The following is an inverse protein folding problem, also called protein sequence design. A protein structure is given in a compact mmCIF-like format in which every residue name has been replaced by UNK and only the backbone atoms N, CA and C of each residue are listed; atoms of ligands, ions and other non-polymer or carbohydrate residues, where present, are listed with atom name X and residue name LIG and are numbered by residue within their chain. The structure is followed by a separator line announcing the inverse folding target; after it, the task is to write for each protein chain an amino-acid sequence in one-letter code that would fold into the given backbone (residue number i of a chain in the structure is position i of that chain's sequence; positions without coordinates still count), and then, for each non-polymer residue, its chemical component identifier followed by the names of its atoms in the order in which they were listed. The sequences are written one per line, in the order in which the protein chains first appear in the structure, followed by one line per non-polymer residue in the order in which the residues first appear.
data_IF_404062019026
#
_entry.id   IF_404062019026
#
_cell.length_a   1.000
_cell.length_b   1.000
_cell.length_c   1.000
_cell.angle_alpha   90.00
_cell.angle_beta   90.00
_cell.angle_gamma   90.00
#
_symmetry.space_group_name_H-M   'P 1'
#
loop_
_entity.id
_entity.type
_entity.pdbx_description
1 polymer ?
#
# COMPACT_ATOMS: atom_id res chain seq x y z
N UNK A 1 -13.95 -31.27 -32.62
CA UNK A 1 -14.83 -29.64 -32.87
C UNK A 1 -13.87 -28.79 -31.00
N UNK A 2 -13.12 -28.56 -32.12
CA UNK A 2 -11.51 -27.71 -31.06
C UNK A 2 -12.38 -25.81 -30.81
N UNK A 3 -12.90 -25.63 -28.95
CA UNK A 3 -13.31 -24.29 -28.83
C UNK A 3 -11.58 -23.89 -28.48
N UNK A 4 -11.02 -22.97 -29.80
CA UNK A 4 -10.46 -21.65 -29.19
C UNK A 4 -10.99 -20.87 -28.48
N UNK A 5 -10.49 -20.71 -27.28
CA UNK A 5 -11.14 -19.70 -26.22
C UNK A 5 -9.75 -18.93 -26.20
N UNK A 6 -10.38 -17.83 -27.24
CA UNK A 6 -9.64 -16.37 -27.96
C UNK A 6 -9.97 -15.68 -26.43
N UNK A 7 -9.52 -16.00 -25.31
CA UNK A 7 -9.47 -15.37 -23.85
C UNK A 7 -8.36 -14.32 -23.70
N UNK A 8 -7.55 -13.59 -24.69
CA UNK A 8 -5.94 -13.24 -24.50
C UNK A 8 -5.85 -12.05 -24.43
N UNK A 9 -6.78 -10.56 -24.50
CA UNK A 9 -6.64 -9.48 -24.24
C UNK A 9 -8.21 -8.70 -23.17
N UNK A 10 -8.98 -8.99 -23.67
CA UNK A 10 -10.07 -8.63 -22.44
C UNK A 10 -10.08 -8.83 -20.46
N UNK A 11 -9.90 -10.30 -20.59
CA UNK A 11 -9.12 -11.04 -19.01
C UNK A 11 -8.12 -9.90 -19.09
N UNK A 12 -6.86 -9.84 -19.88
CA UNK A 12 -5.90 -8.89 -19.66
C UNK A 12 -5.83 -7.45 -18.87
N UNK A 13 -6.88 -6.88 -19.60
CA UNK A 13 -7.14 -5.82 -19.67
C UNK A 13 -7.83 -5.20 -18.30
N UNK A 14 -9.10 -6.28 -17.90
CA UNK A 14 -10.09 -6.12 -17.15
C UNK A 14 -9.05 -6.12 -15.59
N UNK A 15 -7.70 -7.33 -15.99
CA UNK A 15 -6.45 -8.03 -14.90
C UNK A 15 -6.16 -6.69 -14.37
N UNK A 16 -5.65 -5.81 -15.30
CA UNK A 16 -4.99 -5.34 -15.47
C UNK A 16 -5.62 -3.56 -15.03
N UNK A 17 -6.90 -3.18 -15.25
CA UNK A 17 -7.70 -2.48 -14.51
C UNK A 17 -7.50 -2.06 -12.98
N UNK A 18 -8.10 -3.56 -12.55
CA UNK A 18 -8.45 -4.18 -11.25
C UNK A 18 -7.24 -3.95 -10.61
N UNK A 19 -5.70 -4.62 -10.81
CA UNK A 19 -4.69 -4.68 -10.16
C UNK A 19 -4.10 -3.28 -9.75
N UNK A 20 -5.16 -2.09 -10.66
CA UNK A 20 -4.11 -0.91 -10.03
C UNK A 20 -5.22 0.25 -8.66
N UNK A 21 -4.00 0.60 -8.16
CA UNK A 21 -4.33 1.08 -6.70
C UNK A 21 -5.12 2.24 -7.05
N UNK A 22 -6.40 1.87 -6.20
CA UNK A 22 -7.10 3.12 -5.93
C UNK A 22 -6.88 3.70 -4.74
N UNK A 23 -7.32 5.43 -4.52
CA UNK A 23 -7.46 5.93 -3.21
C UNK A 23 -8.95 6.73 -3.22
N UNK A 24 -9.34 6.46 -1.73
CA UNK A 24 -10.82 7.60 -1.45
C UNK A 24 -10.34 8.50 -0.29
N UNK A 25 -10.69 9.78 0.46
CA UNK A 25 -10.35 10.45 1.09
C UNK A 25 -11.43 10.56 1.59
N UNK A 26 -11.79 10.61 3.18
CA UNK A 26 -12.70 10.94 3.78
C UNK A 26 -12.12 11.06 5.62
N UNK A 27 -13.04 11.91 6.01
CA UNK A 27 -12.84 12.39 7.58
C UNK A 27 -11.03 12.34 7.82
N UNK A 28 -10.28 12.80 7.11
CA UNK A 28 -8.64 13.13 7.23
C UNK A 28 -7.86 12.03 7.17
N UNK A 29 -8.51 11.28 6.38
CA UNK A 29 -7.86 9.75 6.13
C UNK A 29 -7.89 9.92 4.72
N UNK A 30 -7.08 8.56 4.33
CA UNK A 30 -6.85 7.82 2.64
C UNK A 30 -7.15 6.46 3.13
N UNK A 31 -7.90 6.15 2.17
CA UNK A 31 -8.17 4.91 2.66
C UNK A 31 -7.42 4.19 0.89
N UNK A 32 -6.11 3.29 0.73
CA UNK A 32 -6.35 3.18 -0.47
C UNK A 32 -6.05 1.49 -0.58
N UNK A 33 -7.08 0.99 -1.81
CA UNK A 33 -7.34 -0.11 -2.58
C UNK A 33 -6.62 -0.64 -3.26
N UNK A 34 -6.65 -2.15 -3.30
CA UNK A 34 -6.33 -2.72 -4.09
C UNK A 34 -6.80 -4.04 -4.90
N UNK A 35 -7.85 -3.81 -5.77
CA UNK A 35 -8.58 -4.81 -6.38
C UNK A 35 -8.15 -5.65 -6.80
N UNK A 36 -8.53 -6.71 -7.32
CA UNK A 36 -8.50 -8.22 -8.24
C UNK A 36 -6.93 -8.89 -7.93
N UNK A 37 -6.43 -8.17 -6.26
CA UNK A 37 -4.73 -8.99 -6.05
C UNK A 37 -5.43 -10.17 -5.68
N UNK A 38 -4.79 -11.00 -5.99
CA UNK A 38 -4.79 -12.76 -4.99
C UNK A 38 -4.16 -12.85 -3.90
N UNK A 39 -4.96 -12.92 -2.71
CA UNK A 39 -4.04 -12.79 -1.52
C UNK A 39 -3.17 -12.73 -0.96
N UNK A 40 -2.46 -13.80 -1.44
CA UNK A 40 -0.55 -13.56 -1.21
C UNK A 40 -0.08 -12.66 -1.52
N UNK A 41 -0.58 -11.35 -3.07
CA UNK A 41 -0.21 -10.51 -3.27
C UNK A 41 -1.07 -8.81 -2.03
N UNK A 42 -1.77 -9.43 -2.10
CA UNK A 42 -2.65 -8.44 -0.93
C UNK A 42 -1.56 -8.00 -0.04
N UNK A 43 -1.83 -6.54 0.00
CA UNK A 43 -1.31 -5.91 1.53
C UNK A 43 -1.68 -6.67 2.64
N UNK A 44 -0.50 -6.59 3.79
CA UNK A 44 -0.88 -7.61 5.09
C UNK A 44 -1.03 -6.17 5.52
N UNK A 45 -2.24 -6.22 6.76
CA UNK A 45 -2.54 -5.46 7.77
C UNK A 45 -2.53 -5.44 8.99
N UNK A 46 -1.75 -5.11 10.06
CA UNK A 46 -2.08 -5.34 11.20
C UNK A 46 -2.75 -4.00 11.87
N UNK A 47 -4.09 -3.78 12.42
CA UNK A 47 -4.64 -2.87 12.92
C UNK A 47 -4.11 -2.05 13.64
N UNK A 48 -3.88 -0.92 13.51
CA UNK A 48 -2.91 0.12 14.43
C UNK A 48 -1.36 0.02 14.71
N UNK A 49 -1.25 -0.72 14.00
CA UNK A 49 0.59 -1.64 14.25
C UNK A 49 1.45 -1.66 12.87
N UNK A 50 0.98 -2.70 11.55
CA UNK A 50 1.58 -1.98 10.62
C UNK A 50 1.01 -2.58 9.31
N UNK A 51 2.16 -2.27 8.40
CA UNK A 51 1.58 -2.38 6.83
C UNK A 51 2.79 -3.45 6.15
N UNK A 52 2.63 -4.46 5.85
CA UNK A 52 3.08 -5.50 4.73
C UNK A 52 2.95 -5.10 3.39
N UNK A 53 3.73 -4.80 2.65
CA UNK A 53 3.47 -5.05 0.95
C UNK A 53 4.43 -5.93 0.07
N UNK A 54 4.23 -6.11 -0.92
CA UNK A 54 5.18 -6.99 -1.87
C UNK A 54 6.10 -5.79 -2.25
N UNK A 55 7.16 -6.20 -1.85
CA UNK A 55 8.56 -5.63 -2.38
C UNK A 55 8.37 -5.55 -3.97
N UNK A 56 7.85 -5.75 -4.80
CA UNK A 56 7.90 -5.85 -6.38
C UNK A 56 6.81 -4.65 -6.21
N UNK A 57 5.74 -4.54 -5.55
CA UNK A 57 4.82 -3.12 -5.08
C UNK A 57 5.02 -1.92 -4.68
N UNK A 58 6.56 -2.14 -4.39
CA UNK A 58 6.84 -0.33 -3.33
C UNK A 58 6.97 0.62 -4.22
N UNK A 59 7.66 0.55 -5.49
CA UNK A 59 7.59 1.43 -6.74
C UNK A 59 6.26 1.80 -7.02
N UNK A 60 5.28 1.06 -6.86
CA UNK A 60 3.77 1.60 -7.30
C UNK A 60 3.32 2.29 -6.27
N UNK A 61 3.36 1.36 -5.07
CA UNK A 61 2.46 2.16 -4.06
C UNK A 61 3.27 3.83 -3.70
N UNK A 62 4.48 4.08 -3.79
CA UNK A 62 5.48 5.38 -3.74
C UNK A 62 4.67 6.14 -3.81
N UNK A 63 4.17 6.19 -5.61
CA UNK A 63 3.65 6.72 -6.72
C UNK A 63 2.26 7.59 -5.86
N UNK A 64 1.58 6.34 -5.38
CA UNK A 64 0.34 6.67 -4.43
C UNK A 64 0.43 7.55 -3.41
N UNK A 65 1.46 7.36 -2.43
CA UNK A 65 1.77 8.19 -1.55
C UNK A 65 1.51 9.81 -1.88
N UNK A 66 3.02 9.71 -2.78
CA UNK A 66 3.19 10.80 -3.89
C UNK A 66 1.82 11.67 -3.86
N UNK A 67 0.86 11.22 -4.97
CA UNK A 67 -0.54 11.94 -5.07
C UNK A 67 -1.38 11.80 -4.19
N UNK A 68 -0.76 11.27 -2.81
CA UNK A 68 -2.00 11.30 -1.99
C UNK A 68 -1.81 12.40 -1.24
N UNK A 69 -0.27 13.21 -1.26
CA UNK A 69 0.25 14.29 -0.64
C UNK A 69 -0.23 15.42 -1.54
N UNK A 70 -1.01 15.23 -2.92
CA UNK A 70 -0.79 16.27 -3.41
C UNK A 70 -2.38 17.33 -3.38
N UNK A 71 -3.40 15.99 -2.77
CA UNK A 71 -4.51 16.08 -2.93
C UNK A 71 -5.10 17.23 -1.82
N UNK A 72 -5.65 18.43 -1.63
CA UNK A 72 -6.34 19.28 -0.90
C UNK A 72 -6.50 19.27 0.63
N UNK A 73 -7.50 17.62 0.82
CA UNK A 73 -7.35 17.14 2.27
C UNK A 73 -6.31 17.09 3.01
N UNK A 74 -5.74 16.30 2.25
CA UNK A 74 -4.11 15.98 2.69
C UNK A 74 -3.30 17.54 3.38
N UNK A 75 -3.06 18.67 3.01
CA UNK A 75 -2.94 19.74 3.46
C UNK A 75 -3.98 20.46 4.39
N UNK A 76 -4.99 20.33 4.31
CA UNK A 76 -6.23 20.57 5.23
C UNK A 76 -5.79 19.65 6.93
N UNK A 77 -5.30 18.59 6.76
CA UNK A 77 -5.30 17.59 8.04
C UNK A 77 -3.88 17.39 8.46
N UNK A 78 -2.78 18.23 7.53
CA UNK A 78 -1.16 18.09 8.03
C UNK A 78 -1.16 19.25 9.76
N UNK A 79 -0.81 18.25 10.04
CA UNK A 79 -0.06 18.80 11.60
C UNK A 79 1.12 19.02 11.48
N UNK A 80 2.09 20.45 11.54
CA UNK A 80 3.11 21.06 11.22
C UNK A 80 3.77 20.46 12.45
N UNK A 81 5.31 19.86 12.30
CA UNK A 81 6.21 19.72 13.40
C UNK A 81 5.12 17.97 13.87
N UNK A 82 4.43 16.81 13.39
CA UNK A 82 4.10 15.51 13.76
C UNK A 82 4.99 14.91 13.61
N UNK A 83 5.37 14.13 14.92
CA UNK A 83 6.33 12.60 15.06
C UNK A 83 5.87 11.77 14.16
N UNK A 84 7.22 11.62 13.47
CA UNK A 84 7.04 10.40 12.54
C UNK A 84 6.77 8.67 13.43
N UNK A 85 5.78 8.00 13.25
CA UNK A 85 5.11 6.59 13.92
C UNK A 85 5.75 5.62 13.02
N UNK A 86 6.24 5.60 11.83
CA UNK A 86 6.23 4.90 11.23
C UNK A 86 7.84 4.23 11.30
N UNK A 87 8.10 2.81 11.27
CA UNK A 87 9.94 2.49 11.56
C UNK A 87 10.28 2.13 10.24
N UNK A 88 11.57 1.79 10.04
CA UNK A 88 12.10 1.59 9.11
C UNK A 88 11.17 0.24 8.33
N UNK A 89 11.59 0.05 6.81
CA UNK A 89 11.21 -1.21 6.45
C UNK A 89 12.00 -2.46 6.32
N UNK A 90 11.67 -3.51 7.00
CA UNK A 90 12.00 -4.88 7.28
C UNK A 90 11.83 -5.76 5.96
N UNK A 91 12.32 -6.18 5.08
CA UNK A 91 12.36 -7.35 4.11
C UNK A 91 12.19 -8.71 4.94
N UNK A 92 11.03 -9.21 4.49
CA UNK A 92 10.86 -10.68 4.51
C UNK A 92 10.98 -11.73 3.41
N UNK A 93 12.04 -12.40 3.52
CA UNK A 93 12.50 -13.38 2.49
C UNK A 93 11.58 -14.46 2.57
N UNK A 94 11.10 -15.46 3.28
CA UNK A 94 9.63 -16.44 3.44
C UNK A 94 8.59 -16.27 2.37
N UNK A 95 8.08 -14.73 2.29
CA UNK A 95 7.19 -14.06 1.29
C UNK A 95 7.00 -13.37 0.32
N UNK A 96 8.32 -12.11 0.61
CA UNK A 96 8.48 -11.60 -0.44
C UNK A 96 8.04 -10.10 -0.01
N UNK A 97 7.50 -10.09 1.35
CA UNK A 97 7.22 -8.55 2.11
C UNK A 97 8.04 -7.82 2.61
N UNK A 98 7.70 -6.32 2.45
CA UNK A 98 8.38 -5.45 3.21
C UNK A 98 7.76 -4.88 4.07
N UNK A 99 7.67 -5.20 5.53
CA UNK A 99 7.14 -4.49 6.83
C UNK A 99 7.69 -3.37 7.33
N UNK A 100 6.12 -2.76 7.69
CA UNK A 100 6.28 -1.16 8.16
C UNK A 100 5.67 -1.33 9.50
N UNK A 101 6.27 -1.01 10.79
CA UNK A 101 5.30 -0.67 12.08
C UNK A 101 4.67 0.69 11.74
N UNK A 102 3.40 0.90 11.72
CA UNK A 102 2.68 2.38 11.97
C UNK A 102 1.29 2.21 11.98
N UNK A 103 0.60 3.67 12.07
CA UNK A 103 -0.58 3.51 11.87
C UNK A 103 -1.47 3.33 11.01
N UNK A 104 -1.78 2.50 10.60
CA UNK A 104 -2.54 1.59 9.00
C UNK A 104 -3.70 0.57 9.97
N UNK A 105 -4.92 0.90 9.31
CA UNK A 105 -6.38 0.12 9.71
C UNK A 105 -6.91 -0.48 8.75
N UNK A 106 -7.81 -1.87 8.80
CA UNK A 106 -8.85 -2.00 7.36
C UNK A 106 -9.79 -2.46 8.24
N UNK A 107 -10.31 -1.71 9.07
CA UNK A 107 -11.64 -1.85 10.20
C UNK A 107 -11.97 -3.13 10.25
N UNK A 108 -11.06 -4.48 10.22
CA UNK A 108 -11.91 -5.22 10.75
C UNK A 108 -10.69 -5.54 12.94
N UNK A 109 -11.24 -6.41 13.75
CA UNK A 109 -11.01 -6.21 14.66
C UNK A 109 -9.99 -7.18 15.01
N UNK A 110 -9.77 -7.72 13.65
CA UNK A 110 -8.46 -9.57 14.29
C UNK A 110 -7.16 -8.79 14.60
N UNK A 111 -6.56 -9.45 14.93
CA UNK A 111 -4.93 -9.29 15.45
C UNK A 111 -4.15 -10.07 14.47
N UNK A 112 -2.96 -9.29 14.42
CA UNK A 112 -2.05 -10.11 13.23
C UNK A 112 -2.24 -9.27 11.95
N UNK A 113 -1.58 -9.77 11.06
CA UNK A 113 -0.96 -9.07 9.92
C UNK A 113 -2.38 -10.42 9.09
N UNK A 114 -3.01 -9.27 8.48
CA UNK A 114 -3.93 -10.08 7.53
C UNK A 114 -4.10 -9.73 6.17
N UNK A 115 -4.22 -10.45 5.30
CA UNK A 115 -4.54 -9.90 3.59
C UNK A 115 -5.79 -8.82 3.62
N UNK A 116 -5.55 -7.63 2.94
CA UNK A 116 -6.34 -6.82 3.12
C UNK A 116 -6.79 -5.75 1.76
N UNK A 117 -7.52 -6.19 1.23
CA UNK A 117 -7.91 -5.12 -0.22
C UNK A 117 -8.19 -3.80 -0.24
N UNK A 118 -8.49 -3.60 1.14
CA UNK A 118 -8.03 -1.87 1.77
C UNK A 118 -7.48 -1.28 2.75
N UNK A 119 -7.17 -0.55 2.64
CA UNK A 119 -6.51 -0.08 4.18
C UNK A 119 -6.08 1.49 4.50
N UNK A 120 -6.18 1.85 5.47
CA UNK A 120 -6.74 3.38 5.73
C UNK A 120 -5.33 3.74 6.43
N UNK A 121 -5.09 4.88 6.17
CA UNK A 121 -3.90 5.93 7.11
C UNK A 121 -4.62 7.29 7.31
N UNK A 122 -4.58 7.97 7.96
CA UNK A 122 -4.66 9.37 8.55
C UNK A 122 -3.88 9.82 7.60
N UNK A 123 -4.65 11.25 7.29
CA UNK A 123 -3.49 11.92 6.09
C UNK A 123 -2.14 12.80 6.99
N UNK A 124 -1.75 12.85 8.02
CA UNK A 124 -0.94 13.39 8.94
C UNK A 124 0.17 11.95 8.79
N UNK A 125 -0.09 10.99 8.84
CA UNK A 125 1.25 9.66 8.70
C UNK A 125 1.43 9.57 7.64
N UNK A 126 0.67 9.86 6.28
CA UNK A 126 1.26 9.36 4.95
C UNK A 126 2.67 9.85 4.58
N UNK A 127 2.63 11.08 5.15
CA UNK A 127 4.78 11.79 4.42
C UNK A 127 5.59 10.69 5.34
N UNK A 128 5.04 10.16 6.25
CA UNK A 128 6.21 9.41 7.23
C UNK A 128 6.33 7.94 6.62
N UNK A 129 5.41 7.89 6.05
CA UNK A 129 5.30 5.89 5.12
C UNK A 129 6.20 6.43 4.17
N UNK A 130 5.94 7.55 3.30
CA UNK A 130 6.27 7.94 1.87
C UNK A 130 7.72 7.85 2.25
N UNK A 131 8.55 8.57 3.30
CA UNK A 131 10.10 8.49 3.58
C UNK A 131 10.52 7.43 3.79
N UNK A 132 10.03 6.57 4.88
CA UNK A 132 10.65 4.99 4.76
C UNK A 132 10.54 4.32 3.75
N UNK A 133 9.53 4.58 3.23
CA UNK A 133 9.25 3.66 1.81
C UNK A 133 10.40 4.43 0.52
N UNK A 134 10.64 5.29 0.63
CA UNK A 134 11.55 5.73 -0.50
C UNK A 134 12.93 5.32 0.02
N UNK A 135 13.50 5.66 1.54
CA UNK A 135 14.65 5.01 2.33
C UNK A 135 14.82 3.81 1.78
N UNK A 136 13.54 2.49 2.00
CA UNK A 136 13.77 1.43 1.60
C UNK A 136 14.37 0.87 0.16
N UNK A 137 13.34 1.48 -1.10
CA UNK A 137 14.21 1.64 -2.24
C UNK A 137 15.51 1.75 -2.36
N UNK A 138 15.80 3.09 -1.93
CA UNK A 138 16.77 3.88 -2.14
C UNK A 138 18.28 3.00 -1.48
N UNK A 139 17.88 2.34 -0.52
CA UNK A 139 18.33 1.19 -0.08
C UNK A 139 19.27 -0.13 -0.91
N UNK A 140 18.09 -0.97 -1.22
CA UNK A 140 17.62 -1.55 -2.05
C UNK A 140 18.29 -1.76 -3.65
N UNK A 141 18.20 -0.44 -4.45
CA UNK A 141 19.27 0.08 -5.53
C UNK A 141 20.59 -0.11 -5.50
N UNK A 142 21.23 0.12 -4.18
CA UNK A 142 22.69 0.44 -3.80
C UNK A 142 23.37 -1.48 -3.70
N UNK A 143 22.44 -2.31 -3.46
CA UNK A 143 22.56 -3.71 -3.34
C UNK A 143 23.26 -4.38 -4.80
N UNK A 144 22.66 -3.77 -5.70
CA UNK A 144 23.00 -4.32 -6.98
C UNK A 144 23.93 -3.70 -7.60
#
# INVERSE_FOLDING_TARGET
MTLEITGGHEFDALATESARWTRHYAGGEVTFGCPGRPPERTPRVWGGRGLGLPEAELPRFARQLARAMKHPAYWEARVPGAVQRWSRGRYDDEDGFVYFLGPCTHGDPWPGYRPAHAFTIALPDVRGLRIRLAAYLAAAGQTT
#
